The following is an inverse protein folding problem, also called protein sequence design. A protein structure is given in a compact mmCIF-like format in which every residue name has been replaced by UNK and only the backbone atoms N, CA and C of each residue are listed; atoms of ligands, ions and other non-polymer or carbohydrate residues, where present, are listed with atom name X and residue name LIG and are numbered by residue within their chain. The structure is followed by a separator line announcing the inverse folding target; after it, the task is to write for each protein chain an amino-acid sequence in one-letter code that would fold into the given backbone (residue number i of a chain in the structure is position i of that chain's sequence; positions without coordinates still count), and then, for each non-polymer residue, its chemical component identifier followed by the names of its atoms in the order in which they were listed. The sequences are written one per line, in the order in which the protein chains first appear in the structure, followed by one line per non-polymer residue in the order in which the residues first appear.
data_IF_684085338470
#
_entry.id   IF_684085338470
#
_cell.length_a   1.000
_cell.length_b   1.000
_cell.length_c   1.000
_cell.angle_alpha   90.00
_cell.angle_beta   90.00
_cell.angle_gamma   90.00
#
_symmetry.space_group_name_H-M   'P 1'
#
loop_
_entity.id
_entity.type
_entity.pdbx_description
1 polymer ?
#
# COMPACT_ATOMS: atom_id res chain seq x y z
N UNK A 1 -0.04 -16.55 -13.68
CA UNK A 1 -0.78 -15.30 -12.98
C UNK A 1 -1.23 -14.50 -14.19
N UNK A 2 -0.20 -13.64 -14.77
CA UNK A 2 -0.70 -12.64 -15.69
C UNK A 2 -0.64 -12.97 -17.03
N UNK A 3 -0.21 -14.35 -17.51
CA UNK A 3 -1.25 -14.60 -18.83
C UNK A 3 -2.65 -14.88 -19.21
N UNK A 4 -3.40 -14.69 -18.37
CA UNK A 4 -5.44 -14.36 -18.07
C UNK A 4 -5.42 -13.32 -18.71
N UNK A 5 -4.37 -11.75 -18.72
CA UNK A 5 -4.20 -10.96 -19.20
C UNK A 5 -3.91 -10.75 -20.80
N UNK A 6 -3.78 -12.00 -21.02
CA UNK A 6 -2.89 -11.51 -22.50
C UNK A 6 -3.89 -12.70 -23.58
N UNK A 7 -3.53 -11.62 -24.71
CA UNK A 7 -4.36 -12.55 -26.20
C UNK A 7 -4.07 -13.62 -26.27
N UNK A 8 -2.41 -14.04 -26.32
CA UNK A 8 -1.62 -14.91 -26.52
C UNK A 8 -0.34 -15.05 -26.04
N UNK A 9 -0.04 -15.79 -25.41
CA UNK A 9 1.73 -16.01 -24.63
C UNK A 9 2.42 -17.19 -25.35
N UNK A 10 3.68 -16.63 -25.38
CA UNK A 10 5.11 -17.45 -25.45
C UNK A 10 5.01 -18.65 -24.05
N UNK A 11 5.63 -19.75 -24.44
CA UNK A 11 5.59 -21.01 -23.76
C UNK A 11 7.20 -20.86 -23.57
N UNK A 12 7.99 -21.69 -22.75
CA UNK A 12 9.27 -21.53 -22.03
C UNK A 12 10.26 -21.52 -23.37
N UNK A 13 9.95 -22.29 -24.04
CA UNK A 13 10.67 -22.62 -25.41
C UNK A 13 10.43 -22.09 -26.47
N UNK A 14 9.59 -21.46 -26.84
CA UNK A 14 9.19 -20.22 -27.96
C UNK A 14 9.78 -19.40 -27.53
N UNK A 15 9.99 -18.86 -25.81
CA UNK A 15 10.57 -17.70 -25.42
C UNK A 15 12.06 -17.54 -25.37
N UNK A 16 12.86 -18.68 -25.09
CA UNK A 16 13.79 -18.90 -25.16
C UNK A 16 14.39 -19.00 -26.99
N UNK A 17 13.76 -19.14 -27.78
CA UNK A 17 13.89 -19.40 -29.37
C UNK A 17 14.16 -17.43 -29.52
N UNK A 18 12.84 -16.97 -29.49
CA UNK A 18 12.73 -15.39 -29.55
C UNK A 18 13.99 -15.07 -28.68
N UNK A 19 14.62 -14.73 -27.89
CA UNK A 19 15.56 -14.51 -26.83
C UNK A 19 16.56 -14.76 -27.40
N UNK A 20 16.89 -16.37 -28.02
CA UNK A 20 18.32 -16.58 -28.44
C UNK A 20 18.64 -15.98 -30.48
N UNK A 21 17.37 -15.48 -30.65
CA UNK A 21 18.08 -14.75 -32.09
C UNK A 21 17.68 -13.29 -31.59
N UNK A 22 17.51 -12.82 -30.68
CA UNK A 22 18.24 -11.09 -30.21
C UNK A 22 19.21 -10.45 -30.25
N UNK A 23 19.26 -9.34 -30.23
CA UNK A 23 20.29 -8.58 -30.25
C UNK A 23 20.76 -8.58 -28.87
N UNK A 24 22.24 -8.38 -28.27
CA UNK A 24 22.23 -7.96 -27.03
C UNK A 24 21.46 -8.09 -25.44
N UNK A 25 21.25 -6.24 -26.48
CA UNK A 25 20.57 -5.15 -25.63
C UNK A 25 19.26 -5.46 -25.20
N UNK A 26 18.58 -6.35 -26.32
CA UNK A 26 17.28 -6.69 -26.33
C UNK A 26 16.70 -8.24 -25.74
N UNK A 27 15.33 -7.64 -25.11
CA UNK A 27 14.65 -8.86 -24.68
C UNK A 27 13.41 -9.11 -25.25
N UNK A 28 13.02 -10.24 -25.61
CA UNK A 28 11.10 -10.61 -25.74
C UNK A 28 10.75 -10.48 -24.65
N UNK A 29 9.64 -9.67 -24.37
CA UNK A 29 8.73 -9.25 -23.51
C UNK A 29 7.38 -9.97 -23.83
N UNK A 30 7.38 -11.03 -22.80
CA UNK A 30 6.46 -11.81 -23.00
C UNK A 30 5.05 -11.63 -21.83
N UNK A 31 4.52 -10.23 -22.29
CA UNK A 31 3.38 -9.36 -21.62
C UNK A 31 2.42 -8.65 -22.71
N UNK A 32 2.39 -7.96 -22.59
CA UNK A 32 0.77 -6.49 -23.62
C UNK A 32 1.93 -6.75 -25.09
N UNK A 33 3.24 -6.40 -24.80
CA UNK A 33 3.63 -6.03 -25.50
C UNK A 33 4.53 -6.91 -26.94
N UNK A 34 4.21 -8.24 -26.61
CA UNK A 34 4.79 -9.35 -27.13
C UNK A 34 5.63 -9.22 -28.11
N UNK A 35 7.18 -8.38 -27.74
CA UNK A 35 8.05 -8.06 -29.06
C UNK A 35 9.35 -7.76 -28.32
N UNK A 36 10.63 -7.83 -28.56
CA UNK A 36 11.76 -7.28 -28.53
C UNK A 36 12.07 -5.81 -27.90
N UNK A 37 12.33 -5.79 -26.77
CA UNK A 37 12.43 -4.70 -26.18
C UNK A 37 14.11 -4.40 -24.96
N UNK A 38 14.19 -3.21 -24.95
CA UNK A 38 15.38 -3.00 -23.96
C UNK A 38 15.71 -3.72 -23.29
N UNK A 39 16.84 -4.42 -23.23
CA UNK A 39 16.97 -5.23 -21.50
C UNK A 39 16.94 -4.15 -20.34
N UNK A 40 17.04 -2.73 -20.59
CA UNK A 40 16.85 -1.70 -19.52
C UNK A 40 15.75 -2.11 -18.61
N UNK A 41 14.80 -2.21 -19.88
CA UNK A 41 12.88 -2.21 -19.44
C UNK A 41 12.40 -3.42 -18.70
N UNK A 42 13.25 -4.26 -18.07
CA UNK A 42 12.98 -5.42 -17.46
C UNK A 42 13.85 -5.42 -15.86
N UNK A 43 13.50 -6.09 -14.75
CA UNK A 43 14.05 -6.15 -13.68
C UNK A 43 14.87 -8.01 -14.24
N UNK A 44 16.00 -8.21 -13.60
CA UNK A 44 16.86 -9.34 -13.56
C UNK A 44 16.13 -10.28 -14.36
N UNK A 45 15.03 -10.87 -13.04
CA UNK A 45 14.53 -12.47 -13.30
C UNK A 45 13.35 -11.78 -14.77
N UNK A 46 12.35 -11.30 -14.52
CA UNK A 46 11.68 -10.53 -14.88
C UNK A 46 11.49 -11.46 -16.44
N UNK A 47 10.35 -11.90 -17.41
CA UNK A 47 9.91 -12.32 -18.26
C UNK A 47 8.79 -11.26 -19.31
N UNK A 48 8.87 -10.29 -18.19
CA UNK A 48 7.54 -8.85 -18.70
C UNK A 48 8.43 -7.57 -18.24
N UNK A 49 8.34 -7.04 -19.69
CA UNK A 49 8.77 -5.42 -19.14
C UNK A 49 8.00 -4.57 -18.14
N UNK A 50 8.65 -4.20 -17.38
CA UNK A 50 8.11 -2.87 -16.86
C UNK A 50 6.69 -1.90 -16.73
N UNK A 51 6.81 -1.50 -18.44
CA UNK A 51 5.34 -1.03 -18.61
C UNK A 51 4.36 -1.88 -18.58
N UNK A 52 4.60 -3.57 -19.10
CA UNK A 52 3.91 -4.15 -19.90
C UNK A 52 3.43 -4.61 -18.42
N UNK A 53 4.34 -4.76 -17.09
CA UNK A 53 4.20 -5.17 -15.61
C UNK A 53 2.81 -4.10 -15.19
N UNK A 54 3.32 -3.10 -15.05
CA UNK A 54 2.73 -1.72 -14.43
C UNK A 54 1.22 -2.07 -15.21
N UNK A 55 1.06 -1.55 -16.44
CA UNK A 55 -0.32 -1.98 -17.13
C UNK A 55 -1.07 -2.94 -16.68
N UNK A 56 -0.51 -4.07 -16.46
CA UNK A 56 -1.09 -5.53 -15.93
C UNK A 56 -1.97 -5.20 -14.16
N UNK A 57 -0.87 -4.71 -13.71
CA UNK A 57 -1.44 -4.62 -12.09
C UNK A 57 -2.46 -3.44 -11.69
N UNK A 58 -2.26 -2.02 -13.06
CA UNK A 58 -3.52 -1.05 -13.33
C UNK A 58 -4.85 -1.71 -12.85
N UNK A 59 -4.79 -2.72 -14.55
CA UNK A 59 -5.97 -3.56 -14.74
C UNK A 59 -6.16 -4.22 -13.59
N UNK A 60 -5.63 -5.04 -12.98
CA UNK A 60 -6.17 -6.03 -11.97
C UNK A 60 -6.61 -5.04 -11.14
N UNK A 61 -6.41 -3.69 -10.50
CA UNK A 61 -6.80 -2.94 -9.38
C UNK A 61 -8.18 -2.23 -9.94
N UNK A 62 -8.43 -2.24 -11.48
CA UNK A 62 -9.36 -1.95 -11.60
C UNK A 62 -10.95 -2.60 -12.08
N UNK A 63 -9.91 -4.15 -12.38
CA UNK A 63 -10.85 -4.97 -11.96
C UNK A 63 -11.43 -5.74 -10.64
N UNK A 64 -10.67 -5.22 -10.16
CA UNK A 64 -10.95 -5.70 -7.81
C UNK A 64 -11.81 -4.75 -7.82
N UNK A 65 -11.76 -2.96 -8.36
CA UNK A 65 -12.38 -2.25 -8.11
C UNK A 65 -13.93 -2.12 -8.80
N UNK A 66 -14.23 -3.26 -10.05
CA UNK A 66 -14.87 -3.32 -10.89
C UNK A 66 -15.57 -2.20 -11.81
N UNK A 67 -14.08 -1.66 -12.37
CA UNK A 67 -14.34 -0.73 -12.49
C UNK A 67 -14.23 -0.70 -14.48
N UNK A 68 -13.58 -1.94 -14.81
CA UNK A 68 -13.60 -2.57 -15.96
C UNK A 68 -13.68 -4.50 -15.80
N UNK A 69 -13.57 -5.07 -17.04
CA UNK A 69 -13.94 -6.19 -16.86
C UNK A 69 -12.71 -6.64 -17.02
N UNK A 70 -12.34 -8.12 -17.27
CA UNK A 70 -11.01 -9.18 -17.69
C UNK A 70 -11.54 -8.90 -19.35
N UNK A 71 -12.67 -9.13 -20.12
CA UNK A 71 -12.82 -9.30 -21.21
C UNK A 71 -12.52 -7.43 -21.68
N UNK A 72 -13.12 -6.61 -21.55
CA UNK A 72 -12.75 -5.18 -21.77
C UNK A 72 -11.67 -5.37 -21.95
N UNK A 73 -10.70 -5.47 -21.02
CA UNK A 73 -9.22 -4.98 -21.01
C UNK A 73 -8.56 -6.28 -21.91
N UNK A 74 -8.84 -7.26 -22.27
CA UNK A 74 -8.39 -8.36 -23.50
C UNK A 74 -8.24 -7.60 -24.22
N UNK A 75 -9.53 -6.93 -24.85
CA UNK A 75 -10.25 -6.34 -25.92
C UNK A 75 -8.90 -5.33 -26.22
N UNK A 76 -9.11 -4.06 -25.18
CA UNK A 76 -8.22 -2.58 -25.40
C UNK A 76 -7.82 -3.04 -24.04
N UNK A 77 -5.86 -2.82 -23.93
CA UNK A 77 -5.59 -3.06 -23.03
C UNK A 77 -5.73 -0.95 -22.78
N UNK A 78 -5.55 -0.50 -23.34
CA UNK A 78 -5.56 1.21 -22.80
C UNK A 78 -6.81 1.47 -22.15
N UNK A 79 -7.28 0.96 -22.02
CA UNK A 79 -8.49 1.64 -21.26
C UNK A 79 -8.58 1.92 -20.11
N UNK A 80 -7.14 1.39 -19.51
CA UNK A 80 -6.75 1.39 -18.22
C UNK A 80 -6.12 2.57 -17.84
N UNK A 81 -6.19 3.42 -18.59
CA UNK A 81 -5.53 4.94 -19.10
C UNK A 81 -6.66 5.91 -19.33
N UNK A 82 -7.80 4.98 -20.12
CA UNK A 82 -8.82 6.28 -20.48
C UNK A 82 -9.32 6.76 -19.22
N UNK A 83 -9.82 6.48 -18.19
CA UNK A 83 -10.08 6.45 -16.71
C UNK A 83 -9.48 7.23 -16.40
N UNK A 84 -8.10 7.43 -17.15
CA UNK A 84 -7.34 9.08 -16.21
C UNK A 84 -7.82 10.36 -16.53
N UNK A 85 -8.00 10.27 -17.73
CA UNK A 85 -8.68 11.33 -18.49
C UNK A 85 -10.10 12.39 -18.10
N UNK A 86 -10.74 11.42 -17.82
CA UNK A 86 -12.07 11.81 -17.06
C UNK A 86 -12.32 12.07 -15.66
N UNK A 87 -11.04 12.47 -14.91
CA UNK A 87 -10.49 12.71 -13.47
C UNK A 87 -10.64 14.66 -14.00
N UNK A 88 -11.27 14.92 -15.25
CA UNK A 88 -11.23 16.45 -14.96
C UNK A 88 -12.74 17.23 -15.19
N UNK A 89 -13.27 16.20 -15.26
CA UNK A 89 -15.05 16.70 -14.82
C UNK A 89 -15.62 15.77 -13.87
N UNK A 90 -15.64 16.45 -12.71
CA UNK A 90 -16.86 16.71 -11.56
C UNK A 90 -18.09 15.70 -12.10
N UNK A 91 -17.65 14.60 -11.51
CA UNK A 91 -18.99 13.54 -10.76
C UNK A 91 -18.28 13.16 -9.60
N UNK A 92 -18.86 14.18 -8.80
CA UNK A 92 -18.56 13.86 -6.71
C UNK A 92 -19.72 12.12 -6.76
N UNK A 93 -19.85 11.64 -6.91
CA UNK A 93 -20.12 10.33 -6.87
C UNK A 93 -19.04 9.76 -5.14
N UNK A 94 -19.58 11.02 -4.61
CA UNK A 94 -18.45 10.31 -3.44
C UNK A 94 -18.94 8.56 -3.06
N UNK A 95 -18.37 7.98 -3.14
CA UNK A 95 -19.03 6.55 -2.68
C UNK A 95 -18.88 6.95 -1.12
N UNK A 96 -19.61 7.10 -0.49
CA UNK A 96 -19.49 7.03 0.85
C UNK A 96 -19.80 5.84 1.66
N UNK A 97 -18.46 5.02 1.55
CA UNK A 97 -18.11 3.55 1.62
C UNK A 97 -18.06 4.21 2.86
N UNK A 98 -19.25 4.04 4.07
CA UNK A 98 -18.92 4.14 5.40
C UNK A 98 -18.58 2.89 6.15
N UNK A 99 -18.15 3.20 7.57
CA UNK A 99 -17.33 2.16 8.41
C UNK A 99 -17.33 2.82 9.57
N UNK A 100 -17.81 1.76 10.62
CA UNK A 100 -17.63 2.04 11.62
C UNK A 100 -16.67 2.21 12.52
N UNK A 101 -16.43 2.26 12.94
CA UNK A 101 -14.76 3.27 13.77
C UNK A 101 -15.09 1.79 14.99
N UNK A 102 -14.52 1.22 15.25
CA UNK A 102 -14.23 0.43 16.58
C UNK A 102 -14.18 1.12 17.98
N UNK A 103 -13.92 2.34 17.81
CA UNK A 103 -13.16 3.04 18.64
C UNK A 103 -14.22 4.02 19.16
N UNK A 104 -15.26 4.97 18.47
CA UNK A 104 -15.64 6.01 18.47
C UNK A 104 -17.23 5.60 18.32
N UNK A 105 -17.21 4.52 17.47
CA UNK A 105 -18.60 3.65 17.50
C UNK A 105 -19.46 4.55 16.28
N UNK A 106 -18.64 5.65 15.73
CA UNK A 106 -19.36 6.45 14.71
C UNK A 106 -18.69 5.64 13.16
N UNK A 107 -19.85 6.29 12.45
CA UNK A 107 -19.88 5.68 11.01
C UNK A 107 -19.27 7.00 10.15
N UNK A 108 -17.67 6.63 9.77
CA UNK A 108 -16.64 7.93 8.95
C UNK A 108 -16.52 7.29 7.79
N UNK A 109 -16.05 8.49 7.14
CA UNK A 109 -15.88 7.88 5.22
C UNK A 109 -14.60 6.79 5.37
N UNK A 110 -14.41 5.65 4.43
CA UNK A 110 -13.06 4.74 4.49
C UNK A 110 -11.86 5.63 4.26
N UNK A 111 -11.88 6.97 3.90
CA UNK A 111 -10.63 7.77 3.79
C UNK A 111 -10.28 8.56 5.40
N UNK A 112 -10.69 8.19 5.81
CA UNK A 112 -10.39 8.40 7.40
C UNK A 112 -9.98 7.05 8.36
N UNK A 113 -9.90 6.30 7.47
CA UNK A 113 -9.22 4.81 8.27
C UNK A 113 -7.92 4.46 7.26
N UNK A 114 -7.25 3.97 7.97
CA UNK A 114 -6.08 3.39 7.41
C UNK A 114 -6.10 2.28 6.86
N UNK A 115 -5.95 1.35 5.82
CA UNK A 115 -5.17 0.39 4.92
C UNK A 115 -5.67 -1.07 5.78
N UNK A 116 -6.35 -1.32 6.11
CA UNK A 116 -6.46 -2.84 6.87
C UNK A 116 -7.21 -2.60 8.27
N UNK A 117 -6.99 -1.33 9.02
CA UNK A 117 -7.55 -1.03 10.27
C UNK A 117 -8.73 -0.89 10.75
N UNK A 118 -9.79 -1.24 11.64
CA UNK A 118 -11.01 -0.92 12.20
C UNK A 118 -11.16 0.32 12.89
N UNK A 119 -10.18 1.40 12.82
CA UNK A 119 -10.18 2.60 13.57
C UNK A 119 -10.05 3.76 12.95
N UNK A 120 -10.59 4.73 13.23
CA UNK A 120 -10.72 5.89 12.32
C UNK A 120 -8.80 6.46 12.88
N UNK A 121 -8.79 7.48 12.15
CA UNK A 121 -7.62 8.49 12.10
C UNK A 121 -7.09 8.95 13.32
N UNK A 122 -8.07 9.94 13.57
CA UNK A 122 -8.55 10.91 14.70
C UNK A 122 -8.71 9.88 15.95
N UNK A 123 -9.41 8.53 16.04
CA UNK A 123 -9.08 8.19 17.40
C UNK A 123 -7.61 7.70 17.44
N UNK A 124 -6.85 7.23 16.65
CA UNK A 124 -5.75 6.74 16.68
C UNK A 124 -4.94 7.84 17.06
N UNK A 125 -4.72 8.88 16.20
CA UNK A 125 -4.53 10.02 16.88
C UNK A 125 -4.48 10.82 18.24
N UNK A 126 -5.77 10.83 18.61
CA UNK A 126 -5.83 10.95 20.61
C UNK A 126 -5.62 9.73 20.75
N UNK A 127 -5.45 8.24 20.54
CA UNK A 127 -5.03 7.31 21.75
C UNK A 127 -3.48 7.30 21.85
N UNK A 128 -2.68 8.05 20.62
CA UNK A 128 -1.04 8.36 20.32
C UNK A 128 -0.62 8.88 21.06
N UNK A 129 -1.87 10.40 20.92
CA UNK A 129 -1.60 11.63 21.73
C UNK A 129 -1.62 11.31 23.58
N UNK A 130 -2.66 10.51 23.91
CA UNK A 130 -2.81 10.22 25.47
C UNK A 130 -2.00 9.46 25.77
N UNK A 131 -1.17 8.72 25.08
CA UNK A 131 0.19 7.87 25.25
C UNK A 131 1.23 8.76 25.97
N UNK A 132 1.52 9.82 24.95
CA UNK A 132 2.30 10.89 24.95
C UNK A 132 2.17 12.01 25.93
N UNK A 133 0.84 11.89 26.81
CA UNK A 133 0.94 13.08 27.72
C UNK A 133 0.98 12.42 29.38
N UNK A 134 1.37 11.33 29.32
CA UNK A 134 1.35 10.50 30.76
C UNK A 134 2.54 11.07 31.37
N UNK A 135 3.34 11.95 30.70
CA UNK A 135 4.46 12.39 31.30
C UNK A 135 4.41 13.19 32.87
N UNK A 136 3.72 14.17 32.98
CA UNK A 136 3.53 14.66 34.04
C UNK A 136 1.96 13.79 35.28
N UNK A 137 2.05 12.69 34.50
CA UNK A 137 1.39 11.75 35.58
C UNK A 137 2.80 11.09 36.18
N UNK A 138 3.62 10.80 35.07
CA UNK A 138 5.08 9.89 35.89
C UNK A 138 5.28 10.94 36.60
N UNK A 139 5.54 11.83 37.09
CA UNK A 139 6.15 13.07 37.58
C UNK A 139 5.20 13.21 39.01
N UNK A 140 3.78 13.00 38.36
CA UNK A 140 3.43 13.13 40.21
C UNK A 140 3.78 11.75 41.08
N UNK A 141 3.58 10.57 40.07
CA UNK A 141 3.92 9.31 40.92
C UNK A 141 5.57 9.44 41.31
N UNK A 142 6.51 9.59 40.61
CA UNK A 142 7.94 9.87 40.92
C UNK A 142 7.61 10.93 42.66
N UNK A 143 7.17 11.76 42.61
CA UNK A 143 6.95 12.82 43.42
C UNK A 143 6.17 12.16 44.91
N UNK A 144 5.13 11.44 44.37
CA UNK A 144 4.95 10.68 45.54
C UNK A 144 5.50 9.57 46.20
N UNK A 145 6.47 8.76 45.43
CA UNK A 145 7.24 7.98 45.57
C UNK A 145 8.51 7.73 45.72
N UNK A 146 9.24 9.26 46.18
CA UNK A 146 10.13 9.45 46.45
C UNK A 146 10.99 8.88 47.43
N UNK A 147 10.23 9.08 48.48
CA UNK A 147 10.36 8.03 49.60
C UNK A 147 10.49 6.58 50.34
N UNK A 148 10.04 5.74 49.02
CA UNK A 148 9.46 4.37 48.51
C UNK A 148 10.62 3.84 47.45
N UNK A 149 12.36 3.74 47.91
CA UNK A 149 13.09 3.76 46.60
C UNK A 149 12.81 1.84 45.82
N UNK A 150 11.91 1.43 46.34
CA UNK A 150 11.40 -0.05 46.00
C UNK A 150 10.31 -0.22 45.08
N UNK A 151 9.64 0.90 45.19
CA UNK A 151 8.57 1.49 44.65
C UNK A 151 9.04 1.94 43.36
N UNK A 152 9.22 3.10 43.20
CA UNK A 152 10.42 3.98 42.20
C UNK A 152 10.96 3.02 41.48
N UNK A 153 11.84 2.02 41.80
CA UNK A 153 12.74 1.54 40.95
C UNK A 153 11.77 0.47 40.32
N UNK A 154 10.98 -0.35 40.36
CA UNK A 154 9.71 -1.08 39.60
C UNK A 154 8.68 0.38 38.69
N UNK A 155 8.16 1.44 39.27
CA UNK A 155 7.83 2.77 38.22
C UNK A 155 9.12 2.94 37.09
N UNK A 156 9.98 3.27 37.61
CA UNK A 156 10.83 3.36 36.12
C UNK A 156 11.40 2.55 35.45
N UNK A 157 11.10 1.29 35.91
CA UNK A 157 11.37 0.36 34.78
C UNK A 157 9.78 0.00 34.08
N UNK A 158 8.65 0.60 33.78
CA UNK A 158 7.78 0.60 33.45
C UNK A 158 7.49 1.42 32.62
N UNK A 159 8.26 2.37 32.76
CA UNK A 159 8.40 4.19 31.57
C UNK A 159 9.19 3.58 30.25
N UNK A 160 8.74 4.07 29.84
CA UNK A 160 9.63 4.13 28.75
C UNK A 160 10.65 5.18 28.37
N UNK A 161 11.81 4.56 27.73
CA UNK A 161 13.36 4.93 28.12
C UNK A 161 13.01 6.49 27.35
N UNK A 162 12.64 6.61 25.94
CA UNK A 162 12.42 7.95 25.36
C UNK A 162 11.60 9.16 26.54
N UNK A 163 10.75 8.51 27.20
CA UNK A 163 10.07 9.40 27.97
C UNK A 163 10.94 10.01 29.80
N UNK A 164 11.52 8.68 29.63
CA UNK A 164 12.47 8.93 31.06
C UNK A 164 13.30 10.26 30.61
N UNK A 165 14.32 10.41 29.35
CA UNK A 165 14.79 11.53 29.08
C UNK A 165 14.56 12.44 29.47
N UNK A 166 12.88 12.31 28.89
CA UNK A 166 12.16 14.50 29.54
C UNK A 166 12.34 14.38 30.71
N UNK A 167 12.21 13.36 31.48
CA UNK A 167 11.75 13.73 33.01
C UNK A 167 13.40 14.12 33.63
N UNK A 168 14.22 13.78 33.25
CA UNK A 168 15.52 14.15 34.15
C UNK A 168 15.71 15.05 33.31
N UNK A 169 15.77 15.45 31.93
CA UNK A 169 16.14 16.70 31.50
C UNK A 169 15.78 18.16 32.31
#
# INVERSE_FOLDING_TARGET
MYRIFLKSFLDTQALKAANKHSSKDLKYCNGLCQDLVAKTQFSSTKMICRSCMNTINLAKKQIDDQKITLEQFKKDPAIVYKNKNNNNNNNENEITIKKKCKTCKQEKNIIDFEKGRKECKSCRYIKASEQNNNIDEYVEQIKKLKNDLTKLKTLLSHIPKDKLIIIIA
#
